data_IF_896400336510
#
_entry.id   IF_896400336510
#
_cell.length_a   1.000
_cell.length_b   1.000
_cell.length_c   1.000
_cell.angle_alpha   90.00
_cell.angle_beta   90.00
_cell.angle_gamma   90.00
#
_symmetry.space_group_name_H-M   'P 1'
#
loop_
_entity.id
_entity.type
_entity.pdbx_description
1 polymer ?
#
# COMPACT_ATOMS: atom_id res chain seq x y z
N UNK A 1 1.10 50.06 -24.95
CA UNK A 1 0.67 49.53 -22.91
C UNK A 1 0.10 48.41 -24.09
N UNK A 2 1.27 47.52 -23.54
CA UNK A 2 0.92 45.76 -23.68
C UNK A 2 0.55 45.53 -22.63
N UNK A 3 -0.66 43.93 -22.60
CA UNK A 3 -1.27 43.62 -21.66
C UNK A 3 -0.47 42.72 -21.24
N UNK A 4 0.59 42.30 -20.08
CA UNK A 4 1.79 41.87 -19.57
C UNK A 4 1.15 39.94 -19.35
N UNK A 5 0.14 39.98 -18.70
CA UNK A 5 -0.96 38.79 -18.70
C UNK A 5 -2.12 38.82 -18.12
N UNK A 6 -2.41 37.68 -18.49
CA UNK A 6 -3.85 37.16 -18.86
C UNK A 6 -4.30 36.06 -17.81
N UNK A 7 -5.49 35.88 -17.21
CA UNK A 7 -5.94 35.04 -15.89
C UNK A 7 -7.22 34.90 -16.42
N UNK A 8 -7.47 32.95 -16.91
CA UNK A 8 -9.14 33.25 -17.33
C UNK A 8 -9.47 32.62 -16.08
N UNK A 9 -10.86 32.78 -16.11
CA UNK A 9 -11.38 31.83 -14.93
C UNK A 9 -10.78 32.43 -13.56
N UNK A 10 -10.46 33.59 -12.70
CA UNK A 10 -9.44 34.01 -11.70
C UNK A 10 -10.27 33.16 -10.23
N UNK A 11 -11.61 33.20 -10.41
CA UNK A 11 -12.48 32.85 -9.39
C UNK A 11 -12.88 31.10 -9.40
N UNK A 12 -11.95 30.46 -10.39
CA UNK A 12 -12.36 29.13 -10.15
C UNK A 12 -13.91 28.44 -10.20
N UNK A 13 -14.57 29.31 -10.76
CA UNK A 13 -15.73 28.63 -11.24
C UNK A 13 -15.97 27.41 -12.15
N UNK A 14 -15.60 27.81 -13.17
CA UNK A 14 -15.53 26.83 -14.55
C UNK A 14 -15.01 25.38 -14.21
N UNK A 15 -15.42 24.55 -14.33
CA UNK A 15 -15.39 22.92 -14.28
C UNK A 15 -14.74 22.44 -15.54
N UNK A 16 -13.57 22.98 -15.04
CA UNK A 16 -11.41 22.79 -15.75
C UNK A 16 -10.99 21.46 -15.41
N UNK A 17 -10.68 20.58 -15.91
CA UNK A 17 -10.16 19.65 -15.67
C UNK A 17 -8.11 19.90 -15.44
N UNK A 18 -8.21 20.85 -15.91
CA UNK A 18 -6.52 21.25 -16.16
C UNK A 18 -6.42 23.13 -15.94
N UNK A 19 -6.62 23.39 -14.69
CA UNK A 19 -6.88 24.80 -14.54
C UNK A 19 -5.75 25.39 -14.61
N UNK A 20 -4.35 24.83 -14.58
CA UNK A 20 -3.12 25.25 -14.48
C UNK A 20 -2.47 26.26 -15.90
N UNK A 21 -3.49 25.61 -17.45
CA UNK A 21 -3.44 26.18 -18.48
C UNK A 21 -3.73 27.99 -18.35
N UNK A 22 -4.98 28.17 -17.38
CA UNK A 22 -5.57 29.43 -17.33
C UNK A 22 -5.14 30.65 -17.21
N UNK A 23 -3.82 30.59 -17.69
CA UNK A 23 -2.90 31.79 -17.65
C UNK A 23 -1.97 31.94 -18.74
N UNK A 24 -1.42 33.25 -19.37
CA UNK A 24 -0.34 33.29 -20.30
C UNK A 24 0.84 33.70 -19.80
N UNK A 25 1.10 34.14 -18.59
CA UNK A 25 2.37 34.27 -17.62
C UNK A 25 2.06 33.57 -16.26
N UNK A 26 3.37 32.97 -16.49
CA UNK A 26 3.18 32.43 -14.59
C UNK A 26 4.52 33.19 -13.71
N UNK A 27 4.54 33.69 -12.27
CA UNK A 27 5.43 33.70 -11.17
C UNK A 27 5.49 32.83 -10.83
N UNK A 28 6.67 32.74 -9.96
CA UNK A 28 6.91 31.60 -8.38
C UNK A 28 6.26 32.06 -7.46
N UNK A 29 5.64 31.41 -6.96
CA UNK A 29 5.22 31.94 -5.79
C UNK A 29 5.38 30.58 -4.49
N UNK A 30 5.61 30.82 -3.34
CA UNK A 30 6.23 30.01 -2.03
C UNK A 30 5.18 30.14 -1.14
N UNK A 31 4.92 29.10 -0.20
CA UNK A 31 3.82 28.87 0.75
C UNK A 31 4.08 27.96 1.64
N UNK A 32 4.16 28.98 3.01
CA UNK A 32 4.64 27.89 4.34
C UNK A 32 3.20 27.75 4.82
N UNK A 33 3.37 25.99 4.36
CA UNK A 33 1.84 25.34 4.91
C UNK A 33 0.91 25.77 3.93
N UNK A 34 0.44 24.57 3.25
CA UNK A 34 -0.60 25.08 2.49
C UNK A 34 -2.03 25.47 2.87
N UNK A 35 -2.47 26.74 1.92
CA UNK A 35 -3.70 27.57 2.26
C UNK A 35 -4.61 26.76 1.08
N UNK A 36 -4.80 27.37 0.06
CA UNK A 36 -5.73 27.01 -1.27
C UNK A 36 -4.58 27.21 -2.41
N UNK A 37 -4.61 26.36 -3.39
CA UNK A 37 -3.99 26.38 -4.80
C UNK A 37 -4.24 27.05 -5.65
N UNK A 38 -2.87 27.51 -5.95
CA UNK A 38 -2.99 28.87 -6.98
C UNK A 38 -2.33 28.36 -8.22
N UNK A 39 -3.54 28.06 -9.14
CA UNK A 39 -2.97 27.72 -10.75
C UNK A 39 -2.46 28.36 -11.77
N UNK A 40 -2.57 29.90 -11.39
CA UNK A 40 -2.06 30.96 -12.08
C UNK A 40 -0.48 31.37 -12.23
N UNK A 41 -0.28 30.54 -10.93
CA UNK A 41 1.39 30.54 -10.68
C UNK A 41 2.08 29.01 -10.39
N UNK A 42 3.31 29.27 -10.40
CA UNK A 42 4.14 27.91 -9.79
C UNK A 42 4.18 28.08 -8.49
N UNK A 43 3.17 27.06 -8.12
CA UNK A 43 2.82 27.45 -6.73
C UNK A 43 3.97 25.92 -5.89
N UNK A 44 4.65 26.64 -4.90
CA UNK A 44 6.08 25.83 -4.50
C UNK A 44 5.26 25.57 -2.91
N UNK A 45 4.67 25.01 -2.21
CA UNK A 45 4.51 25.20 -1.22
C UNK A 45 5.63 24.56 -0.23
N UNK A 46 5.90 24.85 1.25
CA UNK A 46 6.63 24.31 2.06
C UNK A 46 6.29 24.22 3.43
N UNK A 47 6.80 22.76 3.89
CA UNK A 47 6.30 22.84 5.47
C UNK A 47 7.33 21.67 6.33
N UNK A 48 7.36 21.85 7.36
CA UNK A 48 7.81 20.92 8.23
C UNK A 48 7.50 19.75 8.46
N UNK A 49 8.40 18.46 7.94
CA UNK A 49 8.27 17.26 8.54
C UNK A 49 9.01 16.44 9.34
N UNK A 50 8.11 15.05 9.57
CA UNK A 50 8.84 14.14 10.69
C UNK A 50 8.83 13.10 9.88
N UNK A 51 9.98 12.18 10.11
CA UNK A 51 9.63 10.71 9.75
C UNK A 51 9.84 9.57 10.74
N UNK A 52 9.77 8.90 10.79
CA UNK A 52 10.08 7.70 11.45
C UNK A 52 10.10 6.33 11.11
N UNK A 53 10.96 5.61 11.91
CA UNK A 53 11.20 4.14 11.83
C UNK A 53 12.33 3.23 12.62
N UNK A 54 12.07 2.34 12.56
CA UNK A 54 12.67 1.41 13.64
C UNK A 54 14.23 1.65 13.28
N UNK A 55 14.47 1.67 12.03
CA UNK A 55 16.23 1.89 11.34
C UNK A 55 16.72 3.06 11.61
N UNK A 56 15.73 4.21 11.27
CA UNK A 56 16.28 5.32 11.15
C UNK A 56 16.09 6.36 12.41
N UNK A 57 15.35 5.91 13.37
CA UNK A 57 14.61 6.82 14.15
C UNK A 57 13.56 7.89 13.64
N UNK A 58 13.92 9.15 14.53
CA UNK A 58 13.32 10.30 14.47
C UNK A 58 14.01 11.25 13.30
N UNK A 59 13.73 11.13 12.43
CA UNK A 59 14.21 11.51 10.93
C UNK A 59 13.40 13.16 10.73
N UNK A 60 13.63 14.85 11.34
CA UNK A 60 13.35 15.74 10.71
C UNK A 60 13.72 16.45 9.54
N UNK A 61 12.91 16.96 9.06
CA UNK A 61 13.33 17.21 7.71
C UNK A 61 12.14 18.51 6.73
N UNK A 62 12.24 19.01 5.78
CA UNK A 62 11.07 19.51 5.42
C UNK A 62 10.48 18.55 3.80
N UNK A 63 9.33 18.88 3.82
CA UNK A 63 8.26 18.30 2.14
C UNK A 63 8.15 19.85 1.76
N UNK A 64 8.89 19.88 0.27
CA UNK A 64 8.76 20.91 -0.91
C UNK A 64 7.77 20.06 -1.84
N UNK A 65 6.80 20.67 -1.95
CA UNK A 65 5.85 19.83 -3.10
C UNK A 65 4.74 20.79 -4.06
N UNK A 66 4.77 20.59 -5.14
CA UNK A 66 4.15 21.88 -6.08
C UNK A 66 3.23 20.53 -6.88
N UNK A 67 1.34 21.09 -7.28
CA UNK A 67 0.74 20.34 -7.50
C UNK A 67 0.05 19.58 -6.44
N UNK A 68 -0.19 18.12 -6.64
CA UNK A 68 -0.83 17.11 -6.24
C UNK A 68 -2.13 17.72 -5.87
N UNK A 69 -3.08 18.69 -5.95
CA UNK A 69 -4.43 19.72 -5.88
C UNK A 69 -5.05 19.20 -7.26
N UNK A 70 -6.24 18.92 -6.72
CA UNK A 70 -7.10 18.89 -7.63
C UNK A 70 -7.26 19.79 -8.75
N UNK A 71 -7.29 19.63 -9.92
CA UNK A 71 -6.93 20.73 -10.93
C UNK A 71 -5.31 21.05 -11.34
N UNK A 72 -4.52 20.33 -11.00
CA UNK A 72 -3.08 20.41 -11.35
C UNK A 72 -3.18 18.96 -11.68
N UNK A 73 -2.48 18.84 -13.14
CA UNK A 73 -2.47 17.67 -13.85
C UNK A 73 -1.24 16.76 -13.18
N UNK A 74 -0.32 17.35 -12.69
CA UNK A 74 1.29 17.16 -11.73
C UNK A 74 1.26 17.05 -10.34
N UNK A 75 2.38 16.43 -10.41
CA UNK A 75 2.64 16.45 -8.98
C UNK A 75 4.43 17.04 -8.65
N UNK A 76 4.64 17.14 -7.70
CA UNK A 76 6.25 17.08 -7.68
C UNK A 76 6.10 17.48 -6.06
N UNK A 77 7.08 16.68 -5.58
CA UNK A 77 7.44 16.79 -4.22
C UNK A 77 8.95 16.26 -4.28
N UNK A 78 9.75 16.93 -3.18
CA UNK A 78 11.01 16.91 -2.23
C UNK A 78 11.14 16.82 -1.12
N UNK A 79 11.28 15.75 -0.42
CA UNK A 79 11.64 15.43 0.89
C UNK A 79 12.78 15.12 1.41
N UNK A 80 13.82 16.10 1.55
CA UNK A 80 15.02 16.34 2.91
C UNK A 80 14.89 16.01 4.38
N UNK A 81 15.19 14.83 4.56
CA UNK A 81 15.26 14.80 6.03
C UNK A 81 16.50 14.01 7.03
N UNK A 82 16.97 14.85 7.82
CA UNK A 82 18.44 14.64 8.52
C UNK A 82 17.92 13.11 9.07
N UNK A 83 18.96 11.82 8.79
CA UNK A 83 18.85 10.67 9.69
C UNK A 83 19.92 10.55 10.85
N UNK A 84 19.64 11.01 11.59
CA UNK A 84 20.47 11.06 13.57
C UNK A 84 21.10 9.61 13.71
N UNK A 85 20.80 9.13 13.58
CA UNK A 85 20.99 8.00 13.69
C UNK A 85 21.83 7.38 13.09
N UNK A 86 22.41 7.27 11.06
CA UNK A 86 23.24 7.19 10.59
C UNK A 86 24.25 8.49 10.07
N UNK A 87 23.83 9.76 10.87
CA UNK A 87 24.25 10.60 10.14
C UNK A 87 24.47 11.18 9.20
N UNK A 88 23.23 11.48 7.96
CA UNK A 88 23.57 11.47 7.08
C UNK A 88 22.10 12.04 6.33
N UNK A 89 22.19 12.75 5.30
CA UNK A 89 20.81 13.26 4.61
C UNK A 89 20.49 12.02 3.47
N UNK A 90 18.79 11.92 3.90
CA UNK A 90 17.80 10.97 3.31
C UNK A 90 17.03 11.72 3.01
N UNK A 91 16.09 10.84 2.44
CA UNK A 91 14.90 11.79 1.81
C UNK A 91 14.34 10.53 1.14
N UNK A 92 12.98 11.70 -0.10
CA UNK A 92 12.73 11.44 -0.98
C UNK A 92 12.23 12.62 -2.11
N UNK A 93 12.46 11.97 -3.31
CA UNK A 93 12.13 12.89 -4.61
C UNK A 93 10.29 12.06 -5.25
N UNK A 94 9.61 12.49 -5.65
CA UNK A 94 8.54 12.28 -6.30
C UNK A 94 8.09 12.90 -7.55
N UNK A 95 7.91 12.18 -8.57
CA UNK A 95 6.85 13.05 -9.55
C UNK A 95 5.81 12.51 -10.02
N UNK A 96 4.89 12.96 -10.59
CA UNK A 96 3.76 12.59 -11.38
C UNK A 96 3.31 13.13 -12.21
N UNK A 97 2.49 12.49 -13.69
CA UNK A 97 1.86 13.29 -14.51
C UNK A 97 0.45 12.32 -14.97
N UNK A 98 -0.25 13.24 -15.10
CA UNK A 98 -1.88 12.37 -15.53
C UNK A 98 -1.98 13.42 -16.70
N UNK A 99 -2.69 12.36 -17.90
CA UNK A 99 -2.71 12.42 -19.19
C UNK A 99 -3.89 12.40 -19.24
N UNK A 100 -4.66 12.82 -20.19
CA UNK A 100 -6.68 12.28 -20.03
C UNK A 100 -7.08 11.76 -21.68
N UNK A 101 -7.83 11.05 -21.50
CA UNK A 101 -8.05 10.53 -23.42
C UNK A 101 -6.67 9.99 -23.96
N UNK A 102 -5.80 9.86 -23.38
CA UNK A 102 -4.58 9.14 -24.23
C UNK A 102 -4.49 7.85 -23.83
N UNK A 103 -4.24 7.00 -25.33
CA UNK A 103 -4.45 5.38 -25.81
C UNK A 103 -5.93 4.77 -25.68
N UNK A 104 -6.49 5.44 -25.32
CA UNK A 104 -8.07 5.02 -24.91
C UNK A 104 -8.44 4.88 -23.48
N UNK A 105 -7.23 5.67 -22.47
CA UNK A 105 -7.44 5.69 -21.51
C UNK A 105 -8.46 6.50 -21.25
N UNK A 106 -9.20 6.81 -19.80
CA UNK A 106 -10.10 8.11 -19.53
C UNK A 106 -8.88 8.86 -19.30
N UNK A 107 -8.02 8.19 -18.07
CA UNK A 107 -6.99 8.73 -17.30
C UNK A 107 -5.45 7.76 -17.31
N UNK A 108 -4.33 8.44 -17.68
CA UNK A 108 -2.89 7.98 -17.82
C UNK A 108 -1.92 8.46 -16.68
N UNK A 109 -1.53 8.03 -15.86
CA UNK A 109 -0.85 8.31 -14.86
C UNK A 109 0.30 7.86 -14.61
N UNK A 110 1.29 8.76 -15.00
CA UNK A 110 3.12 8.08 -15.11
C UNK A 110 3.13 8.97 -13.63
N UNK A 111 4.18 7.93 -12.78
CA UNK A 111 4.60 8.60 -11.28
C UNK A 111 5.86 7.70 -11.03
N UNK A 112 6.99 8.79 -10.67
CA UNK A 112 8.36 7.85 -10.67
C UNK A 112 8.45 8.50 -8.92
N UNK A 113 9.14 7.73 -8.00
CA UNK A 113 9.65 8.10 -6.58
C UNK A 113 11.32 7.24 -6.47
N UNK A 114 11.93 8.23 -6.33
CA UNK A 114 13.27 7.87 -5.66
C UNK A 114 13.35 8.29 -4.38
N UNK A 115 13.78 6.97 -3.62
CA UNK A 115 13.61 7.67 -2.22
C UNK A 115 15.33 7.03 -1.59
N UNK A 116 15.64 6.95 -0.76
CA UNK A 116 16.85 6.63 0.61
C UNK A 116 15.80 7.15 1.68
N UNK A 117 15.76 6.09 2.60
CA UNK A 117 15.26 5.89 3.56
C UNK A 117 14.98 4.29 4.33
N UNK A 118 14.60 4.10 5.48
CA UNK A 118 13.97 3.02 5.71
C UNK A 118 15.19 1.79 5.92
N UNK A 119 17.08 2.00 5.82
CA UNK A 119 17.81 1.15 5.36
C UNK A 119 17.63 0.87 3.75
N UNK A 120 16.89 1.97 2.74
CA UNK A 120 16.52 1.50 1.49
C UNK A 120 16.90 2.27 0.67
N UNK A 121 18.10 2.31 -0.31
CA UNK A 121 18.66 3.31 -1.09
C UNK A 121 17.19 2.87 -2.35
N UNK A 122 16.69 3.52 -3.35
CA UNK A 122 16.19 3.01 -4.89
C UNK A 122 14.89 3.39 -5.07
N UNK A 123 14.32 2.99 -6.02
CA UNK A 123 13.06 3.60 -6.46
C UNK A 123 12.01 3.17 -7.28
N UNK A 124 10.97 3.52 -7.69
CA UNK A 124 9.90 2.90 -8.46
C UNK A 124 9.47 4.09 -9.81
N UNK A 125 8.96 3.28 -10.73
CA UNK A 125 8.34 3.79 -11.97
C UNK A 125 7.33 3.23 -12.18
N UNK A 126 5.78 4.31 -11.92
CA UNK A 126 4.45 3.12 -12.47
C UNK A 126 3.72 4.37 -13.50
N UNK A 127 3.07 3.12 -14.31
CA UNK A 127 2.31 3.80 -15.52
C UNK A 127 1.08 3.13 -14.88
N UNK A 128 -0.07 3.94 -14.55
CA UNK A 128 -1.33 3.79 -14.08
C UNK A 128 -2.37 4.40 -15.76
N UNK A 129 -3.49 3.13 -16.07
CA UNK A 129 -4.27 3.56 -17.31
C UNK A 129 -5.89 3.04 -16.25
N UNK A 130 -6.66 4.14 -16.73
CA UNK A 130 -7.89 3.96 -16.22
C UNK A 130 -8.69 3.58 -17.69
N UNK A 131 -9.54 2.75 -17.45
CA UNK A 131 -10.67 2.79 -18.50
C UNK A 131 -11.91 2.75 -18.13
N UNK A 132 -12.77 3.56 -18.26
CA UNK A 132 -14.15 3.88 -17.93
C UNK A 132 -14.33 4.72 -18.22
N UNK A 133 -16.30 4.84 -18.57
CA UNK A 133 -16.85 5.59 -19.27
C UNK A 133 -17.04 7.11 -18.74
N UNK A 134 -17.34 8.28 -19.03
CA UNK A 134 -17.41 9.37 -18.61
C UNK A 134 -19.08 9.35 -17.63
N UNK A 135 -18.60 10.60 -16.44
CA UNK A 135 -19.66 10.14 -15.54
C UNK A 135 -20.29 9.16 -14.32
N UNK A 136 -19.97 8.03 -14.74
CA UNK A 136 -20.01 6.29 -14.35
C UNK A 136 -19.22 6.57 -13.02
N UNK A 137 -19.10 6.06 -12.16
CA UNK A 137 -18.28 5.47 -11.16
C UNK A 137 -17.48 3.90 -11.32
N UNK A 138 -18.77 3.23 -11.61
CA UNK A 138 -18.20 1.86 -11.97
C UNK A 138 -19.13 1.40 -13.11
N UNK A 139 -18.67 -0.05 -14.10
CA UNK A 139 -17.58 -0.70 -14.01
C UNK A 139 -16.13 0.28 -14.28
N UNK A 140 -15.05 -0.25 -13.89
CA UNK A 140 -13.48 0.63 -13.81
C UNK A 140 -12.76 -0.53 -13.90
N UNK A 141 -12.02 -0.64 -14.89
CA UNK A 141 -10.61 -1.46 -14.99
C UNK A 141 -9.71 -0.14 -15.25
N UNK A 142 -8.59 -0.74 -13.90
CA UNK A 142 -7.54 -0.27 -14.06
C UNK A 142 -6.50 -0.99 -14.40
N UNK A 143 -5.40 -0.65 -14.81
CA UNK A 143 -3.64 -1.31 -15.83
C UNK A 143 -3.00 -0.88 -15.30
N UNK A 144 -1.95 -1.45 -14.16
CA UNK A 144 -1.10 -0.54 -14.38
C UNK A 144 0.61 -1.69 -14.57
N UNK A 145 1.49 -1.13 -15.00
CA UNK A 145 3.04 -1.56 -15.08
C UNK A 145 3.74 -0.30 -13.60
N UNK A 146 4.53 -1.40 -12.87
CA UNK A 146 5.50 -0.89 -11.93
C UNK A 146 7.03 -1.46 -12.07
N UNK A 147 7.76 -0.46 -12.19
CA UNK A 147 9.04 -0.98 -12.02
C UNK A 147 9.68 -0.67 -10.84
N UNK A 148 10.54 -1.26 -10.13
CA UNK A 148 11.45 -1.01 -8.84
C UNK A 148 12.40 -1.86 -9.27
N UNK A 149 13.07 -0.70 -8.38
CA UNK A 149 15.11 -0.90 -8.21
C UNK A 149 15.05 -0.58 -6.60
N UNK A 150 15.54 -1.70 -5.74
CA UNK A 150 15.82 -1.51 -4.28
C UNK A 150 17.14 -1.67 -4.03
N UNK A 151 18.10 -1.27 -2.96
CA UNK A 151 19.23 -1.51 -2.53
C UNK A 151 19.00 -1.80 -1.11
N UNK A 152 19.16 -3.10 -0.62
CA UNK A 152 18.55 -3.28 0.83
C UNK A 152 19.61 -3.39 1.70
N UNK A 153 20.03 -2.48 2.83
CA UNK A 153 20.70 -2.59 3.86
C UNK A 153 19.74 -4.23 4.74
N UNK A 154 21.09 -4.86 5.05
CA UNK A 154 21.21 -6.28 5.47
C UNK A 154 20.99 -6.17 7.11
N UNK A 155 20.76 -4.60 7.46
CA UNK A 155 21.03 -4.05 9.16
C UNK A 155 19.58 -3.76 9.11
N UNK A 156 18.80 -3.45 8.16
CA UNK A 156 17.69 -2.57 8.04
C UNK A 156 16.30 -3.69 8.21
N UNK A 157 16.83 -4.83 7.76
CA UNK A 157 15.39 -5.74 7.80
C UNK A 157 15.83 -7.45 8.61
N UNK A 158 14.36 -7.58 8.60
CA UNK A 158 14.54 -8.78 9.13
C UNK A 158 15.05 -9.85 8.39
N UNK A 159 16.28 -10.57 8.22
CA UNK A 159 16.49 -11.82 7.31
C UNK A 159 15.80 -12.77 6.91
N UNK A 160 14.13 -13.17 8.17
CA UNK A 160 13.68 -14.40 7.48
C UNK A 160 12.83 -13.94 6.52
N UNK A 161 12.37 -12.78 6.69
CA UNK A 161 10.87 -12.18 5.95
C UNK A 161 11.74 -11.09 4.77
N UNK A 162 13.16 -10.87 4.27
CA UNK A 162 13.52 -9.83 3.72
C UNK A 162 14.83 -10.62 2.97
N UNK A 163 15.22 -10.04 2.02
CA UNK A 163 16.35 -10.65 1.75
C UNK A 163 17.22 -9.67 0.96
N UNK A 164 18.31 -8.95 1.50
CA UNK A 164 18.99 -8.24 1.88
C UNK A 164 19.63 -7.68 0.22
N UNK A 165 20.24 -6.71 -0.01
CA UNK A 165 21.22 -6.62 -1.53
C UNK A 165 20.46 -5.84 -2.96
N UNK A 166 20.66 -6.07 -3.88
CA UNK A 166 19.95 -5.23 -4.73
C UNK A 166 18.91 -6.11 -5.48
N UNK A 167 17.65 -5.93 -5.56
CA UNK A 167 16.49 -6.26 -6.03
C UNK A 167 15.81 -5.42 -7.33
N UNK A 168 15.73 -5.99 -8.54
CA UNK A 168 15.05 -5.01 -9.61
C UNK A 168 13.48 -6.70 -9.74
N UNK A 169 12.40 -5.76 -9.50
CA UNK A 169 11.17 -5.95 -10.09
C UNK A 169 10.38 -5.36 -10.97
N UNK A 170 9.69 -5.99 -12.06
CA UNK A 170 8.21 -5.44 -12.39
C UNK A 170 7.13 -6.27 -12.02
N UNK A 171 6.09 -5.28 -11.57
CA UNK A 171 4.87 -5.71 -11.57
C UNK A 171 3.79 -5.28 -12.27
N UNK A 172 3.13 -6.43 -12.93
CA UNK A 172 1.70 -5.60 -13.72
C UNK A 172 0.58 -6.44 -12.90
N UNK A 173 -0.29 -5.22 -13.18
CA UNK A 173 -1.39 -5.39 -12.50
C UNK A 173 -2.68 -5.08 -13.32
N UNK A 174 -3.70 -5.56 -12.88
CA UNK A 174 -5.24 -5.69 -13.46
C UNK A 174 -6.20 -5.61 -12.40
N UNK A 175 -6.82 -4.35 -11.97
CA UNK A 175 -7.80 -4.27 -11.23
C UNK A 175 -9.27 -3.96 -12.16
N UNK A 176 -10.14 -4.83 -11.69
CA UNK A 176 -11.80 -4.47 -12.27
C UNK A 176 -12.78 -4.09 -11.32
N UNK A 177 -13.07 -4.11 -10.98
CA UNK A 177 -14.31 -2.90 -10.38
C UNK A 177 -15.61 -2.95 -10.22
N UNK A 178 -17.08 -3.51 -9.94
CA UNK A 178 -18.00 -3.40 -10.66
C UNK A 178 -19.13 -3.05 -9.04
N UNK A 179 -20.27 -2.29 -9.20
CA UNK A 179 -20.96 -2.33 -8.08
C UNK A 179 -22.45 -2.64 -8.90
N UNK A 180 -23.11 -3.66 -8.46
CA UNK A 180 -24.31 -3.92 -9.24
C UNK A 180 -25.40 -2.68 -8.75
N UNK A 181 -25.56 -2.99 -7.52
CA UNK A 181 -26.27 -1.55 -6.82
C UNK A 181 -25.76 -1.24 -5.44
N UNK A 182 -26.47 -0.61 -4.73
CA UNK A 182 -25.97 -0.03 -3.35
C UNK A 182 -25.64 -1.27 -2.50
N UNK A 183 -25.94 -2.52 -2.44
CA UNK A 183 -25.57 -3.61 -1.96
C UNK A 183 -24.86 -5.15 -2.10
N UNK A 184 -24.43 -4.77 -3.24
CA UNK A 184 -23.63 -5.64 -4.17
C UNK A 184 -22.57 -4.75 -4.62
N UNK A 185 -21.41 -5.21 -4.18
CA UNK A 185 -19.68 -4.65 -4.66
C UNK A 185 -19.21 -6.24 -5.24
N UNK A 186 -18.20 -6.46 -6.11
CA UNK A 186 -17.67 -7.48 -6.24
C UNK A 186 -16.22 -6.51 -6.76
N UNK A 187 -14.62 -6.49 -7.08
CA UNK A 187 -13.97 -6.63 -7.49
C UNK A 187 -13.20 -8.35 -7.88
N UNK A 188 -12.20 -7.67 -9.16
CA UNK A 188 -11.18 -8.36 -9.26
C UNK A 188 -9.72 -8.05 -9.89
N UNK A 189 -8.75 -8.84 -9.49
CA UNK A 189 -7.14 -8.14 -9.55
C UNK A 189 -6.77 -9.50 -9.85
N UNK A 190 -5.84 -8.90 -10.92
CA UNK A 190 -4.59 -9.90 -11.12
C UNK A 190 -3.35 -9.49 -11.08
N UNK A 191 -2.71 -9.91 -10.49
CA UNK A 191 -1.07 -9.61 -10.54
C UNK A 191 -0.57 -10.47 -10.79
N UNK A 192 1.02 -9.75 -11.51
CA UNK A 192 2.42 -10.73 -12.05
C UNK A 192 3.43 -9.75 -11.63
N UNK A 193 4.41 -10.42 -10.93
CA UNK A 193 5.74 -10.04 -10.51
C UNK A 193 7.10 -10.98 -10.71
N UNK A 194 7.76 -10.24 -11.75
CA UNK A 194 9.56 -10.54 -12.22
C UNK A 194 10.13 -10.02 -11.39
N UNK A 195 11.01 -10.89 -11.16
CA UNK A 195 12.26 -10.67 -10.53
C UNK A 195 13.23 -10.44 -11.33
N UNK A 196 14.20 -9.88 -11.30
CA UNK A 196 15.85 -9.86 -12.14
C UNK A 196 16.54 -9.07 -11.36
N UNK A 197 18.08 -9.38 -11.75
CA UNK A 197 19.08 -8.97 -10.97
C UNK A 197 19.16 -9.40 -9.48
N UNK A 198 19.98 -10.58 -9.01
CA UNK A 198 19.93 -11.35 -8.12
C UNK A 198 18.80 -12.21 -7.25
N UNK A 199 17.80 -12.03 -8.09
CA UNK A 199 16.41 -12.29 -8.06
C UNK A 199 16.22 -13.37 -9.44
N UNK A 200 15.86 -14.54 -9.38
CA UNK A 200 15.22 -14.78 -10.76
C UNK A 200 13.86 -15.70 -10.33
N UNK A 201 12.53 -14.80 -10.17
CA UNK A 201 11.37 -15.63 -10.22
C UNK A 201 10.41 -14.67 -10.69
N UNK A 202 9.14 -15.23 -11.09
CA UNK A 202 7.72 -15.13 -10.98
C UNK A 202 6.53 -15.33 -10.56
N UNK A 203 5.96 -14.37 -10.01
CA UNK A 203 4.59 -15.02 -9.21
C UNK A 203 3.78 -14.29 -9.88
N UNK A 204 2.56 -14.99 -10.13
CA UNK A 204 1.17 -14.67 -10.63
C UNK A 204 0.26 -14.96 -9.73
N UNK A 205 -1.05 -14.18 -9.59
CA UNK A 205 -1.57 -13.95 -8.61
C UNK A 205 -3.19 -13.29 -9.12
N UNK A 206 -4.02 -14.07 -8.95
CA UNK A 206 -5.53 -13.17 -8.58
C UNK A 206 -6.11 -13.48 -7.28
N UNK A 207 -7.35 -12.44 -7.20
CA UNK A 207 -7.97 -12.22 -5.99
C UNK A 207 -9.34 -11.30 -6.57
N UNK A 208 -10.43 -12.31 -5.83
CA UNK A 208 -11.57 -11.95 -6.02
C UNK A 208 -12.06 -11.22 -4.53
N UNK A 209 -13.16 -10.09 -4.46
CA UNK A 209 -13.48 -9.91 -3.37
C UNK A 209 -15.08 -9.22 -3.74
N UNK A 210 -15.64 -9.67 -2.67
CA UNK A 210 -17.42 -9.82 -2.59
C UNK A 210 -17.34 -8.86 -1.35
N UNK A 211 -18.44 -7.87 -1.43
CA UNK A 211 -19.38 -6.83 -0.42
C UNK A 211 -20.62 -7.35 -0.49
N UNK A 212 -21.71 -8.02 0.07
CA UNK A 212 -23.17 -7.89 0.29
C UNK A 212 -23.40 -7.22 1.32
N UNK A 213 -24.17 -5.86 1.61
CA UNK A 213 -25.26 -5.85 2.59
C UNK A 213 -26.48 -6.34 2.22
N UNK A 214 -26.77 -7.35 3.21
CA UNK A 214 -28.48 -7.98 3.07
C UNK A 214 -29.36 -7.81 4.07
N UNK A 215 -28.94 -6.77 4.90
CA UNK A 215 -29.60 -5.89 5.93
C UNK A 215 -28.67 -4.57 6.39
N UNK A 216 -29.18 -3.68 6.52
CA UNK A 216 -29.41 -2.06 7.01
C UNK A 216 -27.97 -2.20 7.89
N UNK A 217 -27.79 -2.99 8.92
CA UNK A 217 -26.48 -3.02 9.65
C UNK A 217 -25.76 -4.51 9.70
N UNK A 218 -25.63 -5.76 8.63
CA UNK A 218 -25.64 -6.29 8.09
C UNK A 218 -25.18 -6.67 6.83
N UNK A 219 -23.25 -6.71 7.01
CA UNK A 219 -22.69 -6.85 5.86
C UNK A 219 -21.36 -7.97 5.70
N UNK A 220 -22.03 -8.81 4.54
CA UNK A 220 -20.66 -9.88 4.55
C UNK A 220 -19.43 -9.53 3.85
N UNK A 221 -18.64 -9.26 3.96
CA UNK A 221 -17.29 -9.41 2.91
C UNK A 221 -16.26 -10.62 2.96
N UNK A 222 -16.05 -10.71 1.17
CA UNK A 222 -15.46 -12.15 1.37
C UNK A 222 -14.04 -12.06 0.09
N UNK A 223 -13.06 -12.45 0.79
CA UNK A 223 -12.11 -12.27 -0.20
C UNK A 223 -11.29 -13.67 -0.22
N UNK A 224 -11.48 -14.66 -1.69
CA UNK A 224 -10.43 -15.55 -2.28
C UNK A 224 -9.21 -14.60 -2.88
N UNK A 225 -8.38 -15.59 -2.50
CA UNK A 225 -6.55 -15.04 -3.42
C UNK A 225 -6.33 -16.69 -4.13
N UNK A 226 -5.82 -16.71 -4.58
CA UNK A 226 -4.90 -17.60 -5.07
C UNK A 226 -3.66 -17.39 -6.18
N UNK A 227 -2.35 -17.98 -5.70
CA UNK A 227 -1.32 -17.37 -6.70
C UNK A 227 -0.31 -18.54 -6.44
N UNK A 228 0.41 -18.47 -7.54
CA UNK A 228 1.44 -19.26 -7.89
C UNK A 228 2.96 -18.86 -8.29
N UNK A 229 4.01 -19.13 -7.86
CA UNK A 229 5.31 -18.96 -8.25
C UNK A 229 5.67 -19.83 -9.45
N UNK A 230 5.38 -19.56 -10.49
CA UNK A 230 5.42 -19.61 -12.20
C UNK A 230 7.08 -20.69 -12.58
N UNK A 231 8.11 -19.52 -12.08
CA UNK A 231 9.43 -20.03 -12.07
C UNK A 231 10.04 -19.13 -10.65
N UNK A 232 11.35 -20.07 -10.20
CA UNK A 232 12.21 -19.22 -9.15
C UNK A 232 13.41 -19.94 -8.83
N UNK A 233 14.07 -19.69 -9.35
CA UNK A 233 15.85 -20.11 -8.98
C UNK A 233 16.81 -19.36 -8.17
N UNK A 234 16.04 -18.12 -7.60
CA UNK A 234 15.91 -17.13 -6.89
C UNK A 234 15.23 -16.46 -6.38
N UNK A 235 14.05 -16.54 -5.30
CA UNK A 235 13.03 -15.77 -4.55
C UNK A 235 13.49 -15.31 -3.87
N UNK A 236 13.77 -13.96 -3.64
CA UNK A 236 14.10 -12.88 -2.40
C UNK A 236 12.75 -13.23 -1.26
N UNK A 237 12.90 -13.47 0.20
CA UNK A 237 12.18 -13.79 1.46
C UNK A 237 10.91 -13.53 1.43
N UNK A 238 11.13 -11.79 0.58
CA UNK A 238 9.47 -10.70 0.21
C UNK A 238 8.83 -11.17 -0.58
N UNK A 239 9.45 -11.95 -1.51
CA UNK A 239 8.43 -11.85 -2.67
C UNK A 239 8.02 -13.43 -2.73
N UNK A 240 8.11 -14.38 -1.46
CA UNK A 240 7.65 -15.78 -0.93
C UNK A 240 6.15 -15.58 -0.87
N UNK A 241 5.30 -16.42 -0.85
CA UNK A 241 4.32 -16.41 -0.64
C UNK A 241 3.47 -16.93 0.64
N UNK A 242 3.66 -15.96 1.38
CA UNK A 242 3.41 -15.94 3.16
C UNK A 242 1.84 -16.02 3.40
N UNK A 243 1.47 -16.77 4.45
CA UNK A 243 0.33 -17.11 4.67
C UNK A 243 -0.57 -16.01 5.35
N UNK A 244 -0.02 -15.20 6.41
CA UNK A 244 -0.25 -14.16 7.09
C UNK A 244 -0.34 -12.86 6.91
N UNK A 245 -0.77 -12.63 5.02
CA UNK A 245 -0.38 -11.01 4.75
C UNK A 245 1.16 -11.24 4.30
N UNK A 246 1.10 -9.99 3.55
CA UNK A 246 2.28 -9.70 3.04
C UNK A 246 3.43 -8.69 4.29
N UNK A 247 4.43 -9.08 3.81
CA UNK A 247 5.51 -8.44 3.98
C UNK A 247 5.97 -7.30 3.09
N UNK A 248 6.02 -6.13 3.31
CA UNK A 248 6.49 -4.93 2.35
C UNK A 248 7.10 -4.98 1.32
N UNK A 249 6.97 -5.75 0.24
CA UNK A 249 8.09 -6.07 -0.30
C UNK A 249 9.17 -5.58 -1.25
N UNK A 250 8.18 -3.82 -1.49
CA UNK A 250 8.82 -2.65 -2.59
C UNK A 250 8.48 -1.79 -1.44
N UNK A 251 8.56 -1.67 -0.33
CA UNK A 251 8.41 -0.72 0.48
C UNK A 251 7.37 0.33 0.00
N UNK A 252 6.17 0.07 -0.75
CA UNK A 252 5.17 1.00 -1.49
C UNK A 252 4.56 1.51 0.35
N UNK A 253 3.94 0.52 1.41
CA UNK A 253 3.30 1.60 2.59
C UNK A 253 4.02 2.01 3.58
N UNK A 254 4.32 3.07 3.30
CA UNK A 254 4.84 4.64 4.04
C UNK A 254 4.54 4.44 5.62
N UNK A 255 3.31 3.74 6.09
CA UNK A 255 2.82 3.23 7.26
C UNK A 255 3.39 2.27 8.30
N UNK A 256 4.74 1.27 7.39
CA UNK A 256 4.90 0.31 7.95
C UNK A 256 6.19 1.03 9.12
N UNK A 257 6.19 0.58 10.35
CA UNK A 257 7.26 1.16 11.04
C UNK A 257 8.54 0.51 11.93
N UNK A 258 8.31 -0.82 11.42
CA UNK A 258 9.61 -1.60 11.45
C UNK A 258 9.55 -2.86 10.56
N UNK A 259 10.51 -3.03 10.51
CA UNK A 259 11.33 -4.45 9.66
C UNK A 259 12.11 -4.95 10.09
N UNK A 260 13.03 -4.49 11.03
CA UNK A 260 14.76 -4.53 11.27
C UNK A 260 14.42 -5.98 12.17
N UNK A 261 15.30 -7.13 11.66
CA UNK A 261 15.49 -7.82 12.75
C UNK A 261 15.83 -7.46 14.56
N UNK A 262 15.24 -8.33 15.00
CA UNK A 262 15.34 -8.17 17.03
C UNK A 262 16.00 -9.30 17.62
N UNK A 263 17.32 -9.30 16.87
CA UNK A 263 18.55 -10.23 17.82
C UNK A 263 17.97 -11.96 17.28
N UNK A 264 17.92 -11.77 15.84
CA UNK A 264 17.50 -13.07 15.19
C UNK A 264 16.26 -13.96 15.65
N UNK A 265 15.04 -13.49 16.42
CA UNK A 265 13.95 -13.61 16.76
C UNK A 265 12.71 -13.01 15.68
N UNK A 266 12.19 -14.15 15.18
CA UNK A 266 10.89 -13.67 14.07
C UNK A 266 9.72 -13.17 15.12
N UNK A 267 9.86 -13.60 16.16
CA UNK A 267 8.55 -13.36 17.02
C UNK A 267 8.60 -12.52 18.24
N UNK A 268 10.15 -11.91 18.41
CA UNK A 268 10.47 -10.84 19.21
C UNK A 268 10.18 -9.33 19.16
N UNK A 269 10.57 -9.37 17.84
CA UNK A 269 10.70 -7.64 17.76
C UNK A 269 9.15 -7.20 17.83
N UNK A 270 9.16 -6.09 18.61
CA UNK A 270 7.35 -5.04 18.90
C UNK A 270 7.38 -4.57 17.30
N UNK A 271 6.05 -4.65 17.22
CA UNK A 271 5.79 -3.81 16.11
C UNK A 271 5.88 -4.31 14.69
N UNK A 272 6.49 -5.64 14.56
CA UNK A 272 6.86 -5.73 13.26
C UNK A 272 5.60 -6.24 11.71
N UNK A 273 6.10 -5.40 11.03
CA UNK A 273 5.03 -5.31 9.79
C UNK A 273 4.63 -6.64 9.48
N UNK A 274 5.19 -8.09 10.12
CA UNK A 274 4.70 -9.47 10.20
C UNK A 274 4.30 -9.55 11.20
N UNK A 275 4.44 -9.31 12.44
CA UNK A 275 4.31 -10.00 13.63
C UNK A 275 2.86 -9.24 14.30
N UNK A 276 2.89 -8.04 14.35
CA UNK A 276 2.05 -7.23 15.08
C UNK A 276 1.09 -6.72 13.93
N UNK A 277 1.81 -6.00 12.98
CA UNK A 277 1.23 -5.30 11.80
C UNK A 277 0.96 -6.19 10.66
N UNK A 278 -0.77 -5.75 10.35
CA UNK A 278 -1.26 -6.52 9.04
C UNK A 278 -1.25 -5.54 7.98
N UNK A 279 -0.50 -6.50 6.74
CA UNK A 279 -0.86 -6.45 5.66
C UNK A 279 -1.42 -6.78 4.69
N UNK A 280 -2.93 -6.62 4.07
CA UNK A 280 -3.54 -8.16 3.69
C UNK A 280 -2.67 -7.72 2.05
N UNK A 281 -2.01 -8.99 2.13
CA UNK A 281 -1.44 -9.49 0.68
C UNK A 281 -1.31 -11.01 0.61
N UNK A 282 -1.14 -11.60 -0.35
CA UNK A 282 -1.05 -13.19 -0.43
C UNK A 282 -2.30 -13.79 -0.26
N UNK A 283 -2.54 -14.83 0.33
CA UNK A 283 -3.59 -15.72 1.42
C UNK A 283 -4.04 -14.90 2.57
N UNK A 284 -3.23 -14.01 3.32
CA UNK A 284 -4.06 -13.05 3.99
C UNK A 284 -4.33 -13.56 5.15
N UNK A 285 -3.83 -14.71 6.01
CA UNK A 285 -4.48 -15.09 7.06
C UNK A 285 -4.19 -14.04 8.41
N UNK A 286 -5.10 -13.44 8.85
CA UNK A 286 -4.71 -12.62 10.35
C UNK A 286 -4.30 -13.02 11.16
N UNK A 287 -4.52 -14.00 11.96
CA UNK A 287 -3.43 -14.59 12.28
C UNK A 287 -2.16 -14.79 12.26
N UNK A 288 -1.24 -14.84 13.44
CA UNK A 288 0.69 -14.50 12.56
C UNK A 288 0.85 -16.04 12.48
N UNK A 289 1.25 -16.75 11.30
CA UNK A 289 1.80 -18.13 11.39
C UNK A 289 3.43 -17.27 10.32
N UNK A 290 4.45 -18.10 10.97
CA UNK A 290 5.73 -17.89 10.45
C UNK A 290 6.58 -18.89 9.03
N UNK A 291 4.97 -18.43 7.98
CA UNK A 291 5.92 -20.10 6.76
C UNK A 291 4.75 -19.36 5.57
N UNK A 292 6.04 -19.78 4.51
CA UNK A 292 5.96 -19.48 3.18
C UNK A 292 5.78 -20.53 2.48
N UNK A 293 5.00 -19.89 1.45
CA UNK A 293 4.89 -20.99 0.14
C UNK A 293 5.89 -20.73 -1.11
N UNK A 294 6.57 -21.24 -1.50
CA UNK A 294 7.22 -21.50 -3.00
C UNK A 294 6.80 -21.76 -3.90
N UNK A 295 5.65 -22.40 -3.93
CA UNK A 295 4.49 -23.21 -5.21
C UNK A 295 3.02 -22.28 -4.77
N UNK A 296 2.25 -22.98 -5.51
CA UNK A 296 0.94 -22.79 -6.01
C UNK A 296 0.50 -22.57 -4.39
N UNK A 297 -0.58 -21.51 -3.75
CA UNK A 297 -0.90 -21.15 -2.31
C UNK A 297 -2.22 -20.20 -2.40
N UNK A 298 -3.18 -20.45 -1.69
CA UNK A 298 -4.86 -19.99 -1.60
C UNK A 298 -4.95 -19.35 -0.59
N UNK A 299 -6.20 -18.44 -0.30
CA UNK A 299 -6.28 -17.83 0.64
C UNK A 299 -8.11 -17.43 0.57
N UNK A 300 -8.84 -17.80 1.40
CA UNK A 300 -10.38 -17.29 1.99
C UNK A 300 -10.17 -16.26 3.19
N UNK A 301 -11.19 -15.28 3.17
CA UNK A 301 -11.20 -14.52 3.96
C UNK A 301 -13.04 -13.81 4.40
N UNK A 302 -13.25 -13.60 5.40
CA UNK A 302 -14.82 -13.77 5.64
C UNK A 302 -14.66 -12.90 6.94
N UNK A 303 -15.30 -11.83 6.46
CA UNK A 303 -16.08 -10.80 7.37
C UNK A 303 -17.58 -10.41 7.61
N UNK A 304 -17.80 -10.25 9.03
CA UNK A 304 -19.27 -10.42 9.20
C UNK A 304 -19.21 -9.17 10.12
N UNK A 305 -20.26 -8.08 9.86
CA UNK A 305 -20.58 -7.26 10.69
C UNK A 305 -22.02 -7.90 12.00
N UNK A 306 -21.28 -7.44 13.18
CA UNK A 306 -22.65 -7.91 14.20
C UNK A 306 -23.50 -6.70 14.00
N UNK A 307 -24.92 -6.42 14.40
CA UNK A 307 -25.72 -5.63 14.87
C UNK A 307 -25.44 -5.48 15.69
N UNK A 308 -25.56 -3.70 16.19
CA UNK A 308 -25.48 -3.09 17.61
C UNK A 308 -23.93 -3.27 18.59
N UNK A 309 -23.50 -3.77 17.92
CA UNK A 309 -22.13 -3.90 18.43
C UNK A 309 -20.40 -3.32 17.50
N UNK A 310 -19.67 -2.39 17.47
CA UNK A 310 -18.85 -1.92 16.44
C UNK A 310 -17.73 -2.92 16.85
N UNK A 311 -18.07 -4.56 16.68
CA UNK A 311 -17.06 -5.20 16.49
C UNK A 311 -17.78 -6.15 15.39
N UNK A 312 -17.03 -6.92 14.22
CA UNK A 312 -17.21 -8.05 13.34
C UNK A 312 -16.72 -9.31 13.75
N UNK A 313 -16.90 -10.08 12.89
CA UNK A 313 -16.42 -11.42 13.17
C UNK A 313 -15.13 -11.75 11.86
N UNK A 314 -14.39 -12.28 12.34
CA UNK A 314 -13.58 -12.91 10.94
C UNK A 314 -12.94 -14.52 10.68
N UNK A 315 -13.42 -14.91 9.86
CA UNK A 315 -12.83 -16.37 9.39
C UNK A 315 -12.23 -16.61 8.28
N UNK A 316 -10.75 -16.61 8.62
CA UNK A 316 -9.53 -17.21 7.71
C UNK A 316 -9.44 -18.50 7.45
N UNK A 317 -9.20 -18.95 6.30
CA UNK A 317 -8.58 -20.06 6.11
C UNK A 317 -7.18 -20.07 4.09
N UNK A 318 -6.41 -20.78 4.76
CA UNK A 318 -5.51 -20.65 3.72
C UNK A 318 -4.43 -21.87 3.44
N UNK A 319 -3.61 -22.36 2.59
CA UNK A 319 -3.11 -23.47 2.74
C UNK A 319 -2.02 -23.25 1.48
N UNK A 320 -1.15 -24.41 1.05
CA UNK A 320 -0.36 -24.24 0.23
C UNK A 320 -0.25 -25.34 -0.50
N UNK A 321 0.55 -26.17 -1.29
CA UNK A 321 0.77 -27.58 -2.50
C UNK A 321 1.81 -27.78 -1.79
N UNK A 322 2.91 -26.87 -0.55
CA UNK A 322 4.43 -27.49 -0.27
C UNK A 322 3.97 -26.85 1.23
N UNK A 323 2.54 -27.16 1.94
CA UNK A 323 2.61 -26.95 2.88
C UNK A 323 1.84 -28.17 3.72
N UNK A 324 2.34 -28.77 4.93
CA UNK A 324 1.71 -29.74 5.76
C UNK A 324 0.13 -30.13 5.84
N UNK A 325 0.19 -28.59 6.68
CA UNK A 325 -1.09 -28.15 6.60
C UNK A 325 -1.73 -27.53 6.16
N UNK A 326 -3.43 -27.17 6.20
CA UNK A 326 -4.08 -25.94 6.05
C UNK A 326 -4.70 -25.15 7.21
N UNK A 327 -4.33 -23.40 6.88
CA UNK A 327 -4.54 -23.00 8.18
C UNK A 327 -5.69 -22.30 8.17
N UNK A 328 -6.56 -22.29 9.54
CA UNK A 328 -7.11 -21.50 9.51
C UNK A 328 -7.43 -20.41 10.90
N UNK A 329 -8.24 -19.45 10.83
CA UNK A 329 -8.15 -18.46 12.14
C UNK A 329 -9.55 -17.66 12.07
N UNK A 330 -9.93 -17.77 13.26
CA UNK A 330 -11.26 -17.33 13.60
C UNK A 330 -10.93 -15.75 14.90
N UNK A 331 -11.66 -14.92 14.52
CA UNK A 331 -11.80 -13.94 15.35
C UNK A 331 -12.43 -12.73 15.75
N UNK A 332 -12.11 -11.58 16.02
CA UNK A 332 -13.25 -10.19 16.51
C UNK A 332 -12.21 -9.53 15.77
N UNK A 333 -12.86 -8.29 14.88
CA UNK A 333 -12.48 -7.28 14.12
C UNK A 333 -12.72 -6.17 14.80
N UNK A 334 -12.33 -5.43 15.00
CA UNK A 334 -12.11 -3.76 15.95
C UNK A 334 -12.10 -2.94 15.14
N UNK A 335 -12.90 -2.14 14.53
CA UNK A 335 -12.35 -0.85 13.62
C UNK A 335 -12.41 0.91 14.93
N UNK A 336 -11.03 1.49 15.18
CA UNK A 336 -10.94 2.07 16.26
C UNK A 336 -10.38 3.81 15.11
N UNK A 337 -11.35 4.28 14.52
CA UNK A 337 -11.07 5.03 13.63
C UNK A 337 -10.35 5.20 12.47
N UNK A 338 -8.68 5.23 12.50
CA UNK A 338 -7.81 4.78 11.22
C UNK A 338 -7.08 3.41 12.25
N UNK A 339 -7.49 2.99 12.98
CA UNK A 339 -6.76 1.61 13.34
C UNK A 339 -8.18 0.87 13.11
N UNK A 340 -7.69 -0.39 12.66
CA UNK A 340 -8.28 -1.46 13.08
C UNK A 340 -7.32 -2.70 14.09
N UNK A 341 -7.90 -3.46 14.80
CA UNK A 341 -7.72 -4.67 15.29
C UNK A 341 -8.19 -5.70 15.10
N UNK A 342 -7.65 -6.50 15.10
CA UNK A 342 -7.43 -8.49 14.76
C UNK A 342 -7.28 -9.09 16.10
N UNK A 343 -8.31 -9.66 16.91
CA UNK A 343 -8.25 -10.58 17.90
C UNK A 343 -8.65 -11.63 17.84
N UNK A 344 -8.01 -12.83 17.41
CA UNK A 344 -8.02 -14.12 16.92
C UNK A 344 -8.47 -14.63 18.50
N UNK A 345 -9.10 -15.52 18.30
CA UNK A 345 -9.61 -16.20 19.38
C UNK A 345 -9.40 -17.79 19.39
N UNK A 346 -9.36 -18.40 17.83
CA UNK A 346 -8.58 -20.00 17.24
C UNK A 346 -7.89 -19.74 16.36
N UNK A 347 -6.88 -20.28 16.41
CA UNK A 347 -5.73 -20.40 15.46
C UNK A 347 -5.23 -22.36 15.24
N UNK A 348 -5.35 -22.69 14.33
CA UNK A 348 -5.49 -23.94 13.73
C UNK A 348 -3.76 -24.57 14.32
N UNK A 349 -2.92 -23.29 14.40
CA UNK A 349 -1.06 -24.18 13.83
C UNK A 349 -0.63 -23.95 15.64
N UNK A 350 -1.70 -23.85 16.45
CA UNK A 350 -1.29 -24.09 17.68
C UNK A 350 -1.17 -25.26 18.33
N UNK A 351 0.03 -25.51 18.58
CA UNK A 351 0.40 -27.22 19.17
C UNK A 351 -0.30 -27.14 20.59
N UNK A 352 -0.46 -26.71 21.43
CA UNK A 352 -1.34 -27.15 22.82
C UNK A 352 -2.60 -26.47 23.18
N UNK A 353 -2.18 -24.85 22.60
CA UNK A 353 -3.82 -24.07 22.93
C UNK A 353 -4.22 -23.41 21.95
N UNK A 354 -5.11 -24.09 21.08
CA UNK A 354 -6.00 -23.71 19.69
C UNK A 354 -7.08 -22.50 19.65
N UNK A 355 -7.47 -22.45 21.32
CA UNK A 355 -8.39 -21.48 21.34
C UNK A 355 -7.40 -20.47 22.57
N UNK A 356 -8.42 -19.51 22.37
CA UNK A 356 -8.21 -18.42 23.46
C UNK A 356 -8.59 -19.27 24.99
N UNK A 357 -7.11 -18.72 26.01
CA UNK A 357 -7.09 -19.39 27.08
C UNK A 357 -6.97 -18.23 28.09
N UNK A 358 -7.14 -16.94 27.85
CA UNK A 358 -6.61 -15.89 28.55
C UNK A 358 -6.71 -14.48 27.79
N UNK A 359 -6.72 -13.51 28.78
CA UNK A 359 -5.89 -12.23 28.32
C UNK A 359 -4.58 -11.96 27.81
N UNK A 360 -3.62 -12.60 28.16
CA UNK A 360 -2.16 -12.77 27.61
C UNK A 360 -1.89 -13.31 26.08
N UNK A 361 -2.83 -14.53 26.43
CA UNK A 361 -2.85 -15.23 24.82
C UNK A 361 -3.54 -14.23 23.94
N UNK A 362 -4.29 -13.79 24.22
CA UNK A 362 -4.80 -12.69 23.26
C UNK A 362 -4.10 -12.02 22.61
N UNK A 363 -3.66 -11.04 24.28
CA UNK A 363 -2.64 -9.91 23.24
C UNK A 363 -1.41 -10.21 23.12
N UNK A 364 -0.44 -11.38 22.90
CA UNK A 364 0.34 -11.50 22.22
C UNK A 364 0.04 -12.29 20.79
N UNK A 365 -1.32 -12.01 20.38
CA UNK A 365 -1.75 -12.60 19.04
C UNK A 365 -2.74 -11.87 17.91
N UNK A 366 -2.75 -10.53 18.93
CA UNK A 366 -3.56 -9.29 18.53
C UNK A 366 -2.85 -8.92 17.52
N UNK A 367 -3.23 -8.39 16.20
CA UNK A 367 -2.79 -7.66 15.18
C UNK A 367 -3.47 -6.36 14.78
N UNK A 368 -2.85 -5.33 14.30
CA UNK A 368 -3.46 -4.08 14.30
C UNK A 368 -3.36 -3.78 12.38
N UNK A 369 -4.05 -3.06 11.75
CA UNK A 369 -3.71 -2.44 10.62
C UNK A 369 -4.31 -1.33 10.37
N UNK A 370 -3.56 -0.30 9.77
CA UNK A 370 -3.58 1.37 9.12
C UNK A 370 -4.93 0.94 7.88
N UNK A 371 -6.34 1.89 8.49
CA UNK A 371 -7.02 1.96 7.66
C UNK A 371 -6.26 4.29 7.35
N UNK A 372 -5.62 4.14 6.72
CA UNK A 372 -5.52 5.22 6.65
C UNK A 372 -6.24 5.60 5.21
N UNK A 373 -6.70 6.68 4.71
CA UNK A 373 -7.10 7.48 3.53
C UNK A 373 -5.66 8.41 3.34
N UNK A 374 -5.09 7.19 2.27
CA UNK A 374 -4.14 8.42 1.41
C UNK A 374 -4.94 9.74 0.83
N UNK A 375 -4.48 10.65 1.81
CA UNK A 375 -4.32 12.47 0.78
C UNK A 375 -2.36 12.31 1.42
N UNK A 376 -2.44 11.49 -0.08
CA UNK A 376 -0.88 11.36 0.21
C UNK A 376 -0.21 12.48 -0.84
N UNK A 377 0.25 13.75 -0.28
CA UNK A 377 1.15 14.49 -1.40
C UNK A 377 2.42 14.08 -1.27
N UNK A 378 2.25 13.56 -2.64
CA UNK A 378 3.98 12.67 -3.08
C UNK A 378 4.03 11.52 -1.95
N UNK A 379 3.67 10.56 -1.78
CA UNK A 379 4.11 9.39 -1.41
C UNK A 379 2.85 8.63 -2.22
#
# INVERSE_FOLDING_TARGET
>A
SGVHRVVIDPENYMPDISRTNNSSSKGIKLHFVFDQPVFYDHDINILPWFKWSAYNGLSPGLSLYSGFAPGYPYGISVLPVWDFEHQRLSGSVSAQRSFYQLMGFRSFTMKSNISRYEGRTGGMVKFSGLLRKPIISTPSTTVSAKFFYHDIDSTAVNPFYYTSGTITTLRLSGNYQYRVNTFLKYSANINATVGNHDASFSVISLSGKLSWRYQKKLTVKARAWLGSVVSGETIPNQYKIWMSGGVDADFENGYVFNRTDNGGDPKGSTYDVYDEQYLQTGPALRGAVFVASEKTAWGLNVDHTLPYVPVGLFMDIAGATDLDQMYSDVGFKMKLGIITIYLPVYQSWEDKENMITGFDWLKSRARFEFSVLMVGFGR
#
